data_IF_470620010501
#
_entry.id   IF_470620010501
#
_cell.length_a   1.000
_cell.length_b   1.000
_cell.length_c   1.000
_cell.angle_alpha   90.00
_cell.angle_beta   90.00
_cell.angle_gamma   90.00
#
_symmetry.space_group_name_H-M   'P 1'
#
loop_
_entity.id
_entity.type
_entity.pdbx_description
1 polymer ?
#
# COMPACT_ATOMS: atom_id res chain seq x y z
N UNK A 1 44.60 9.92 15.25
CA UNK A 1 44.74 9.28 14.01
C UNK A 1 45.46 8.34 13.78
N UNK A 2 44.90 7.71 13.29
CA UNK A 2 45.29 5.85 12.47
C UNK A 2 44.72 5.87 11.45
N UNK A 3 45.64 5.63 10.24
CA UNK A 3 45.82 5.44 8.48
C UNK A 3 45.74 3.73 9.01
N UNK A 4 44.85 3.23 8.52
CA UNK A 4 45.24 1.86 7.45
C UNK A 4 44.84 2.22 6.16
N UNK A 5 45.70 1.75 5.49
CA UNK A 5 46.21 0.80 4.18
C UNK A 5 45.14 0.67 3.05
N UNK A 6 45.38 1.68 1.97
CA UNK A 6 45.22 0.51 0.36
C UNK A 6 45.74 -0.75 -0.06
N UNK A 7 45.14 -1.52 -0.33
CA UNK A 7 45.11 -2.10 -1.58
C UNK A 7 44.10 -2.36 -2.54
N UNK A 8 44.10 -1.60 -3.82
CA UNK A 8 44.02 -1.83 -5.28
C UNK A 8 44.52 -3.08 -5.63
N UNK A 9 43.63 -3.60 -6.54
CA UNK A 9 44.50 -4.39 -7.61
C UNK A 9 43.26 -5.44 -8.45
N UNK A 10 42.16 -5.60 -9.03
CA UNK A 10 42.26 -5.45 -10.77
C UNK A 10 41.67 -4.51 -11.05
N UNK A 11 41.37 -3.56 -12.28
CA UNK A 11 40.87 -3.31 -13.63
C UNK A 11 41.04 -4.07 -14.89
N UNK A 12 40.68 -4.15 -15.89
CA UNK A 12 39.58 -3.04 -16.56
C UNK A 12 39.30 -3.62 -17.51
N UNK A 13 37.58 -3.24 -18.26
CA UNK A 13 37.47 -3.65 -19.36
C UNK A 13 36.24 -2.77 -20.35
N UNK A 14 36.41 -1.58 -20.48
CA UNK A 14 35.41 -1.10 -21.50
C UNK A 14 35.39 -1.89 -22.42
N UNK A 15 33.75 -2.11 -22.82
CA UNK A 15 33.19 -2.51 -24.36
C UNK A 15 32.40 -1.71 -24.73
N UNK A 16 32.68 -0.59 -25.55
CA UNK A 16 31.43 -0.23 -26.54
C UNK A 16 30.31 -1.50 -27.31
N UNK A 17 29.24 -0.99 -27.38
CA UNK A 17 28.21 -1.23 -28.81
C UNK A 17 27.17 -1.62 -28.45
N UNK A 18 26.22 -0.46 -29.37
CA UNK A 18 24.91 -0.71 -29.09
C UNK A 18 23.99 -1.67 -29.80
N UNK A 19 23.17 -2.15 -28.85
CA UNK A 19 22.11 -2.51 -29.68
C UNK A 19 20.45 -2.07 -28.82
N UNK A 20 19.85 -1.11 -29.88
CA UNK A 20 18.67 -1.18 -28.97
C UNK A 20 17.76 -2.25 -28.89
N UNK A 21 16.89 -2.81 -27.64
CA UNK A 21 16.25 -3.25 -27.05
C UNK A 21 14.75 -2.36 -26.69
N UNK A 22 14.28 -1.29 -27.13
CA UNK A 22 13.23 -1.13 -27.36
C UNK A 22 12.19 -1.82 -26.36
N UNK A 23 11.86 -1.63 -24.78
CA UNK A 23 11.01 -2.20 -24.12
C UNK A 23 9.73 -1.40 -24.96
N UNK A 24 9.23 -2.15 -25.26
CA UNK A 24 7.56 -1.99 -25.29
C UNK A 24 7.09 -1.85 -24.52
N UNK A 25 7.09 -0.54 -23.77
CA UNK A 25 6.28 -0.57 -22.18
C UNK A 25 4.44 -1.31 -22.74
N UNK A 26 4.22 -1.96 -22.41
CA UNK A 26 2.49 -2.21 -22.82
C UNK A 26 1.57 -0.47 -22.18
N UNK A 27 1.41 0.40 -22.75
CA UNK A 27 0.48 1.48 -22.75
C UNK A 27 -0.89 0.82 -22.29
N UNK A 28 -0.77 0.14 -21.09
CA UNK A 28 -1.90 -0.31 -20.56
C UNK A 28 -3.01 1.30 -20.55
N UNK A 29 -3.77 2.04 -21.04
CA UNK A 29 -4.81 2.96 -21.10
C UNK A 29 -4.88 3.98 -19.48
N UNK A 30 -4.53 5.35 -19.77
CA UNK A 30 -3.74 5.87 -18.41
C UNK A 30 -5.39 6.46 -18.04
N UNK A 31 -6.34 6.18 -18.68
CA UNK A 31 -7.78 6.33 -18.19
C UNK A 31 -7.82 5.74 -16.77
N UNK A 32 -8.16 6.40 -15.40
CA UNK A 32 -8.60 5.28 -14.71
C UNK A 32 -7.24 4.67 -14.01
N UNK A 33 -6.47 4.88 -14.13
CA UNK A 33 -5.39 4.18 -13.69
C UNK A 33 -5.51 4.32 -12.10
N UNK A 34 -5.71 4.76 -11.33
CA UNK A 34 -5.57 5.27 -9.48
C UNK A 34 -7.16 4.09 -9.38
N UNK A 35 -8.11 4.92 -9.71
CA UNK A 35 -9.33 4.05 -9.41
C UNK A 35 -8.74 2.30 -9.48
N UNK A 36 -8.47 1.84 -11.01
CA UNK A 36 -8.24 0.46 -10.69
C UNK A 36 -7.54 -0.18 -10.25
N UNK A 37 -6.32 0.62 -9.93
CA UNK A 37 -5.08 0.31 -8.23
C UNK A 37 -5.55 0.06 -7.38
N UNK A 38 -6.73 0.63 -6.62
CA UNK A 38 -7.20 0.81 -5.49
C UNK A 38 -8.45 -0.47 -5.67
N UNK A 39 -9.13 -0.48 -6.69
CA UNK A 39 -9.53 -1.67 -6.57
C UNK A 39 -9.21 -3.26 -6.45
N UNK A 40 -7.97 -2.79 -7.33
CA UNK A 40 -7.21 -4.19 -6.87
C UNK A 40 -6.47 -4.13 -5.49
N UNK A 41 -6.10 -3.10 -5.07
CA UNK A 41 -5.93 -3.66 -3.22
C UNK A 41 -6.44 -3.76 -2.40
N UNK A 42 -7.19 -3.28 -2.63
CA UNK A 42 -8.82 -3.96 -1.56
C UNK A 42 -9.59 -5.01 -1.99
N UNK A 43 -9.24 -6.07 -3.10
CA UNK A 43 -9.48 -6.90 -3.90
C UNK A 43 -8.32 -8.07 -3.08
N UNK A 44 -6.95 -7.70 -2.96
CA UNK A 44 -5.91 -8.33 -2.29
C UNK A 44 -6.36 -8.20 -0.58
N UNK A 45 -6.29 -7.12 -0.14
CA UNK A 45 -7.06 -6.88 1.61
C UNK A 45 -8.15 -7.90 1.61
N UNK A 46 -9.16 -8.31 1.00
CA UNK A 46 -10.08 -8.75 1.18
C UNK A 46 -10.01 -10.45 1.06
N UNK A 47 -9.22 -10.90 0.05
CA UNK A 47 -8.18 -11.93 -0.18
C UNK A 47 -7.54 -12.72 0.75
N UNK A 48 -6.87 -11.92 1.31
CA UNK A 48 -5.74 -12.28 2.96
C UNK A 48 -6.79 -12.30 4.40
N UNK A 49 -7.61 -11.28 4.42
CA UNK A 49 -8.88 -11.52 5.05
C UNK A 49 -8.92 -12.63 5.32
N UNK A 50 -9.78 -12.95 4.00
CA UNK A 50 -10.87 -14.25 3.86
C UNK A 50 -9.93 -15.81 4.34
N UNK A 51 -8.53 -15.40 4.55
CA UNK A 51 -7.85 -16.62 4.78
C UNK A 51 -7.18 -16.71 5.76
N UNK A 52 -7.27 -15.73 6.74
CA UNK A 52 -6.60 -15.69 8.02
C UNK A 52 -7.38 -16.77 9.05
N UNK A 53 -6.69 -17.34 9.90
CA UNK A 53 -7.18 -18.98 10.37
C UNK A 53 -8.31 -18.19 11.78
N UNK A 54 -8.72 -18.84 12.28
CA UNK A 54 -9.89 -18.47 13.64
C UNK A 54 -9.14 -18.00 14.72
N UNK A 55 -7.85 -19.11 15.29
CA UNK A 55 -7.09 -18.75 15.89
C UNK A 55 -6.08 -17.44 15.96
N UNK A 56 -5.63 -16.87 14.94
CA UNK A 56 -5.04 -15.68 14.84
C UNK A 56 -5.40 -14.08 14.60
N UNK A 57 -6.85 -14.18 15.03
CA UNK A 57 -7.15 -12.35 14.71
C UNK A 57 -6.81 -11.93 16.08
N UNK A 58 -6.61 -12.54 17.19
CA UNK A 58 -5.55 -11.89 18.21
C UNK A 58 -3.99 -11.41 17.89
N UNK A 59 -3.47 -11.80 17.09
CA UNK A 59 -2.09 -12.08 16.79
C UNK A 59 -2.02 -10.35 16.81
N UNK A 60 -0.22 -9.61 16.86
CA UNK A 60 -0.21 -8.52 17.02
C UNK A 60 0.39 -8.28 15.35
N UNK A 61 0.16 -7.27 15.01
CA UNK A 61 0.31 -6.60 13.67
C UNK A 61 2.05 -6.31 13.91
N UNK A 62 2.61 -5.67 12.77
CA UNK A 62 3.80 -4.16 13.23
C UNK A 62 3.55 -3.16 13.80
N UNK A 63 1.73 -2.68 13.35
CA UNK A 63 1.65 -1.77 13.86
C UNK A 63 1.42 -1.58 15.61
N UNK A 64 2.27 -0.95 16.56
CA UNK A 64 1.82 -0.91 17.59
C UNK A 64 1.25 -1.12 18.74
N UNK A 65 0.34 -2.27 19.26
CA UNK A 65 -0.64 -2.23 20.14
C UNK A 65 -1.97 -2.42 18.78
N UNK A 66 -1.76 -2.93 17.75
CA UNK A 66 -2.76 -3.69 16.69
C UNK A 66 -2.73 -4.83 16.76
N UNK A 67 -3.62 -5.83 17.50
CA UNK A 67 -3.98 -6.60 16.84
C UNK A 67 -4.59 -6.68 14.95
N UNK A 68 -4.70 -8.21 14.62
CA UNK A 68 -4.90 -8.20 13.19
C UNK A 68 -6.70 -7.18 13.18
N UNK A 69 -6.98 -7.57 13.83
CA UNK A 69 -8.91 -7.60 14.52
C UNK A 69 -8.46 -6.15 13.86
N UNK A 70 -7.65 -5.05 14.50
CA UNK A 70 -7.50 -3.77 14.29
C UNK A 70 -7.06 -3.32 13.35
N UNK A 71 -6.69 -3.78 12.72
CA UNK A 71 -5.92 -3.44 11.45
C UNK A 71 -6.99 -3.29 10.22
N UNK A 72 -7.53 -4.62 10.74
CA UNK A 72 -8.80 -5.28 9.41
C UNK A 72 -9.66 -3.76 9.84
N UNK A 73 -10.12 -3.21 10.68
CA UNK A 73 -10.89 -2.40 11.36
C UNK A 73 -10.59 -0.99 10.83
N UNK A 74 -9.22 -0.32 10.60
CA UNK A 74 -8.58 0.40 10.34
C UNK A 74 -9.07 0.37 8.76
N UNK A 75 -8.01 -0.24 7.79
CA UNK A 75 -8.47 -0.69 6.40
C UNK A 75 -9.51 -0.62 6.35
N UNK A 76 -10.91 -1.26 6.86
CA UNK A 76 -11.94 -1.17 6.38
C UNK A 76 -12.77 0.23 6.47
N UNK A 77 -12.71 0.61 7.17
CA UNK A 77 -12.62 2.55 8.09
C UNK A 77 -12.47 3.13 6.70
N UNK A 78 -10.99 3.17 6.05
CA UNK A 78 -10.38 3.85 5.23
C UNK A 78 -10.73 3.53 3.80
N UNK A 79 -11.45 2.54 3.71
CA UNK A 79 -12.41 2.15 2.44
C UNK A 79 -13.61 3.13 2.12
N UNK A 80 -14.46 3.09 3.43
CA UNK A 80 -15.65 3.74 3.61
C UNK A 80 -15.68 5.10 3.60
N UNK A 81 -13.98 5.70 3.79
CA UNK A 81 -13.81 7.29 3.50
C UNK A 81 -13.31 7.45 2.28
N UNK A 82 -12.88 6.57 1.33
CA UNK A 82 -12.55 6.41 -0.52
C UNK A 82 -13.89 6.62 -0.79
N UNK A 83 -15.03 5.63 -0.05
CA UNK A 83 -16.83 5.64 -0.93
C UNK A 83 -16.95 6.99 -0.57
N UNK A 84 -16.31 7.71 0.66
CA UNK A 84 -17.34 9.10 1.00
C UNK A 84 -16.71 10.07 0.09
N UNK A 85 -15.33 10.17 -0.18
CA UNK A 85 -14.55 11.10 -1.12
C UNK A 85 -15.42 11.10 -2.51
N UNK A 86 -15.65 9.63 -3.07
CA UNK A 86 -16.29 9.52 -4.32
C UNK A 86 -17.83 10.00 -4.90
N UNK A 87 -18.52 9.66 -3.61
CA UNK A 87 -20.01 10.69 -3.75
C UNK A 87 -19.79 11.81 -2.99
N UNK A 88 -18.65 12.35 -2.74
CA UNK A 88 -19.20 14.24 -1.66
C UNK A 88 -19.86 14.25 -0.29
N UNK A 89 -19.71 12.68 0.07
CA UNK A 89 -19.96 12.63 1.64
C UNK A 89 -19.10 13.13 2.48
N UNK A 90 -19.52 13.79 3.79
CA UNK A 90 -18.37 14.19 4.55
C UNK A 90 -17.82 12.79 5.34
N UNK A 91 -16.51 12.85 5.63
CA UNK A 91 -16.07 11.59 6.21
C UNK A 91 -15.99 11.08 7.58
N UNK A 92 -15.96 9.93 8.16
CA UNK A 92 -16.75 9.50 8.88
C UNK A 92 -15.15 9.13 10.04
N UNK A 93 -15.04 9.82 11.15
CA UNK A 93 -14.20 8.62 12.18
C UNK A 93 -13.89 7.81 12.26
N UNK A 94 -13.22 6.79 11.50
CA UNK A 94 -12.87 4.76 11.67
C UNK A 94 -11.29 4.70 12.73
N UNK A 95 -11.35 5.53 13.99
CA UNK A 95 -10.41 4.53 14.55
C UNK A 95 -10.98 4.32 15.73
N UNK A 96 -11.93 3.85 16.03
CA UNK A 96 -12.74 3.85 16.59
C UNK A 96 -12.92 2.32 17.36
N UNK A 97 -12.16 1.34 15.64
CA UNK A 97 -11.98 0.28 15.65
C UNK A 97 -13.37 -0.93 15.37
N UNK A 98 -13.95 -0.02 15.31
CA UNK A 98 -15.92 -0.83 15.02
C UNK A 98 -15.87 -1.60 13.77
N UNK A 99 -15.63 -0.55 12.81
CA UNK A 99 -15.57 -1.53 11.14
C UNK A 99 -15.57 -2.54 10.64
N UNK A 100 -14.43 -3.83 11.52
CA UNK A 100 -14.77 -5.05 11.82
C UNK A 100 -15.50 -5.94 12.19
N UNK A 101 -16.44 -5.34 12.95
CA UNK A 101 -17.59 -6.04 13.48
C UNK A 101 -17.07 -7.11 13.80
N UNK A 102 -18.22 -8.20 14.33
CA UNK A 102 -18.10 -9.43 14.87
C UNK A 102 -17.74 -10.57 13.50
N UNK A 103 -17.69 -10.15 12.12
CA UNK A 103 -17.34 -10.58 11.03
C UNK A 103 -16.25 -9.98 10.18
N UNK A 104 -14.99 -9.56 10.28
CA UNK A 104 -14.56 -9.20 9.42
C UNK A 104 -14.14 -8.84 8.28
N UNK A 105 -14.17 -10.45 7.60
CA UNK A 105 -14.57 -10.74 6.10
C UNK A 105 -15.85 -10.42 5.55
N UNK A 106 -17.07 -10.39 6.09
CA UNK A 106 -18.17 -9.90 5.82
C UNK A 106 -18.46 -8.31 5.88
N UNK A 107 -18.01 -7.85 6.18
CA UNK A 107 -17.98 -6.25 6.70
C UNK A 107 -16.44 -5.88 5.58
N UNK A 108 -15.79 -6.26 5.20
CA UNK A 108 -14.64 -5.90 4.06
C UNK A 108 -15.53 -6.16 3.05
N UNK A 109 -16.14 -7.16 2.84
CA UNK A 109 -16.73 -7.75 1.22
C UNK A 109 -18.01 -6.30 1.46
N UNK A 110 -18.84 -6.25 2.29
CA UNK A 110 -20.12 -5.25 2.19
C UNK A 110 -19.28 -3.72 1.76
N UNK A 111 -18.27 -3.67 2.35
CA UNK A 111 -17.16 -1.96 2.15
C UNK A 111 -16.97 -2.23 0.80
N UNK A 112 -16.21 -3.09 0.31
CA UNK A 112 -15.73 -3.23 -1.00
C UNK A 112 -16.81 -2.81 -1.85
N UNK A 113 -17.76 -3.72 -2.07
CA UNK A 113 -18.73 -3.93 -3.36
C UNK A 113 -19.39 -2.43 -2.87
N UNK A 114 -19.66 -1.48 -1.56
CA UNK A 114 -20.03 -0.54 -1.47
C UNK A 114 -18.91 0.44 -2.35
N UNK A 115 -17.70 0.71 -1.96
CA UNK A 115 -16.62 1.59 -3.15
C UNK A 115 -16.48 1.11 -4.51
N UNK A 116 -16.69 0.06 -4.98
CA UNK A 116 -16.59 -0.46 -6.42
C UNK A 116 -17.92 0.28 -6.95
N UNK A 117 -18.94 0.24 -6.39
CA UNK A 117 -20.19 0.72 -7.04
C UNK A 117 -20.49 2.22 -6.71
N UNK A 118 -19.61 3.08 -5.73
CA UNK A 118 -19.20 4.49 -5.63
C UNK A 118 -18.47 5.12 -6.56
N UNK A 119 -17.20 3.90 -6.81
CA UNK A 119 -16.65 4.41 -7.75
C UNK A 119 -16.95 4.53 -9.42
N UNK A 120 -17.56 3.60 -9.88
CA UNK A 120 -18.48 2.77 -11.26
C UNK A 120 -18.75 4.54 -11.68
N UNK A 121 -19.30 5.29 -10.55
CA UNK A 121 -20.51 6.53 -11.06
C UNK A 121 -19.98 7.95 -10.45
N UNK A 122 -18.41 7.76 -10.22
CA UNK A 122 -17.71 8.82 -9.62
C UNK A 122 -17.18 9.37 -11.25
N UNK A 123 -16.61 10.65 -11.01
CA UNK A 123 -16.11 11.65 -12.16
C UNK A 123 -14.88 11.88 -11.42
N UNK A 124 -13.98 10.97 -12.23
CA UNK A 124 -12.60 10.50 -11.94
C UNK A 124 -11.73 11.83 -12.68
N UNK A 125 -12.59 12.76 -12.94
CA UNK A 125 -11.46 13.42 -13.82
C UNK A 125 -11.99 14.82 -12.79
N UNK A 126 -12.67 15.07 -11.54
CA UNK A 126 -13.22 16.36 -10.87
C UNK A 126 -12.01 16.07 -10.07
N UNK A 127 -11.63 17.39 -9.97
CA UNK A 127 -10.25 18.32 -9.06
C UNK A 127 -11.09 18.53 -7.66
N UNK A 128 -10.16 18.57 -6.70
CA UNK A 128 -10.68 19.06 -5.49
C UNK A 128 -9.26 19.65 -4.83
N UNK A 129 -9.07 20.42 -3.77
CA UNK A 129 -8.10 20.37 -2.61
C UNK A 129 -8.27 20.05 -1.77
N UNK A 130 -6.92 19.30 -1.28
CA UNK A 130 -6.41 18.19 -0.07
C UNK A 130 -6.00 19.21 0.63
N UNK A 131 -5.96 18.60 2.16
CA UNK A 131 -5.18 19.74 2.42
C UNK A 131 -3.87 19.31 2.73
N UNK A 132 -3.49 17.60 2.25
CA UNK A 132 -2.40 17.77 2.42
C UNK A 132 -1.71 17.87 0.88
N UNK A 133 -2.38 17.22 0.34
CA UNK A 133 -1.90 17.21 -1.11
C UNK A 133 -2.05 18.44 -2.22
N UNK A 134 -2.57 19.70 -1.43
CA UNK A 134 -2.96 20.23 -2.56
C UNK A 134 -4.27 20.31 -3.76
N UNK A 135 -4.09 20.60 -4.66
CA UNK A 135 -5.04 20.38 -6.03
C UNK A 135 -4.79 19.01 -6.76
N UNK A 136 -5.83 18.44 -6.23
CA UNK A 136 -5.61 16.79 -7.03
C UNK A 136 -7.22 16.33 -7.79
N UNK A 137 -6.43 15.58 -8.66
CA UNK A 137 -7.78 14.95 -9.39
C UNK A 137 -8.54 13.72 -8.64
N UNK A 138 -9.13 12.75 -8.61
CA UNK A 138 -10.31 12.02 -8.04
C UNK A 138 -9.58 11.20 -8.19
N UNK A 139 -9.21 10.41 -9.53
CA UNK A 139 -8.43 9.42 -9.86
C UNK A 139 -7.14 8.92 -9.14
N UNK A 140 -6.37 10.22 -9.46
CA UNK A 140 -4.77 10.29 -8.99
C UNK A 140 -5.23 10.25 -7.26
N UNK A 141 -5.84 10.85 -6.80
CA UNK A 141 -5.88 10.55 -5.48
C UNK A 141 -6.35 9.38 -4.90
N UNK A 142 -7.47 8.24 -5.61
CA UNK A 142 -7.41 7.10 -5.24
C UNK A 142 -5.98 6.02 -5.44
N UNK A 143 -5.01 6.61 -6.50
CA UNK A 143 -4.27 5.78 -6.73
C UNK A 143 -3.33 5.63 -5.51
N UNK A 144 -2.68 7.20 -4.62
CA UNK A 144 -1.77 7.15 -3.61
C UNK A 144 -2.75 6.83 -2.55
N UNK A 145 -3.59 6.69 -2.57
CA UNK A 145 -4.65 6.17 -1.22
C UNK A 145 -4.90 4.51 -1.57
N UNK A 146 -4.56 3.53 -2.39
CA UNK A 146 -4.46 1.91 -3.06
C UNK A 146 -3.50 1.70 -1.71
N UNK A 147 -2.74 2.22 -1.41
CA UNK A 147 -0.89 1.75 -0.60
C UNK A 147 -1.58 1.56 0.44
N UNK A 148 -2.74 2.44 1.15
CA UNK A 148 -2.87 1.93 2.55
C UNK A 148 -3.30 0.39 2.65
N UNK A 149 -4.44 0.01 1.75
CA UNK A 149 -5.07 -1.39 1.75
C UNK A 149 -3.83 -2.25 1.59
N UNK A 150 -3.00 -1.88 0.52
CA UNK A 150 -1.93 -2.71 0.17
C UNK A 150 -0.77 -3.42 1.30
N UNK A 151 -0.24 -1.87 2.03
CA UNK A 151 0.27 -2.41 3.29
C UNK A 151 -0.26 -3.29 4.66
N UNK A 152 -1.47 -2.77 4.89
CA UNK A 152 -2.07 -3.37 5.45
C UNK A 152 -2.71 -4.89 5.35
N UNK A 153 -3.08 -5.37 3.82
CA UNK A 153 -3.31 -6.49 3.46
C UNK A 153 -1.80 -7.41 4.02
N UNK A 154 -0.55 -6.86 3.64
CA UNK A 154 1.11 -7.29 3.90
C UNK A 154 0.74 -7.46 5.33
N UNK A 155 0.82 -6.35 6.32
CA UNK A 155 0.57 -6.67 7.68
C UNK A 155 -0.11 -7.76 8.22
N UNK A 156 -1.71 -7.86 7.51
CA UNK A 156 -2.35 -9.10 8.40
C UNK A 156 -2.01 -10.33 7.94
N UNK A 157 -1.39 -10.40 6.65
CA UNK A 157 -0.67 -11.73 6.45
C UNK A 157 0.53 -12.08 6.67
N UNK A 158 1.78 -11.08 7.04
CA UNK A 158 2.62 -11.04 7.91
C UNK A 158 2.14 -11.84 9.34
N UNK A 159 1.84 -11.12 10.08
CA UNK A 159 0.83 -11.48 11.55
C UNK A 159 0.36 -12.91 11.72
N UNK A 160 -0.20 -13.22 10.63
CA UNK A 160 -1.27 -14.52 10.37
C UNK A 160 -0.29 -15.67 9.94
N UNK A 161 0.96 -15.44 9.60
CA UNK A 161 1.93 -16.13 8.82
C UNK A 161 1.51 -16.69 7.72
N UNK A 162 0.66 -15.88 6.86
CA UNK A 162 0.25 -16.71 5.55
C UNK A 162 1.06 -16.13 3.99
N UNK A 163 0.87 -16.39 3.13
CA UNK A 163 1.20 -15.63 1.72
C UNK A 163 0.62 -14.60 1.47
N UNK A 164 0.76 -13.29 1.89
CA UNK A 164 0.37 -12.03 1.17
C UNK A 164 -0.26 -12.23 -0.31
N UNK A 165 0.18 -12.65 -1.01
CA UNK A 165 -0.07 -12.84 -2.68
C UNK A 165 -0.08 -11.80 -3.75
N UNK A 166 0.73 -10.80 -2.48
CA UNK A 166 0.80 -9.18 -3.54
C UNK A 166 1.63 -9.56 -4.88
N UNK A 167 1.60 -9.50 -6.18
CA UNK A 167 2.55 -9.73 -6.85
C UNK A 167 2.86 -7.85 -7.14
N UNK A 168 4.38 -8.71 -7.98
CA UNK A 168 5.37 -7.22 -8.25
C UNK A 168 4.99 -5.92 -9.10
N UNK A 169 3.88 -5.98 -9.90
CA UNK A 169 3.72 -5.23 -10.73
C UNK A 169 2.54 -4.09 -9.88
N UNK A 170 1.36 -4.74 -8.89
CA UNK A 170 0.90 -4.53 -7.87
C UNK A 170 2.14 -3.23 -6.77
N UNK A 171 2.80 -4.22 -6.44
CA UNK A 171 3.91 -3.13 -5.35
C UNK A 171 4.95 -2.47 -6.26
N UNK A 172 4.96 -2.53 -7.71
CA UNK A 172 5.25 -1.22 -8.99
C UNK A 172 4.83 -0.09 -8.72
N UNK A 173 3.44 -0.30 -8.94
CA UNK A 173 2.42 0.51 -9.45
C UNK A 173 2.24 1.40 -7.84
N UNK A 174 1.95 0.54 -6.36
CA UNK A 174 1.95 1.35 -5.86
C UNK A 174 3.46 2.15 -5.21
N UNK A 175 4.60 1.82 -5.49
CA UNK A 175 5.48 2.43 -5.25
C UNK A 175 5.80 4.03 -6.15
N UNK A 176 5.38 3.71 -7.10
CA UNK A 176 5.03 4.92 -8.47
C UNK A 176 4.17 6.13 -7.99
N UNK A 177 2.63 5.67 -7.21
CA UNK A 177 1.75 6.35 -7.27
C UNK A 177 1.83 7.17 -5.69
N UNK A 178 2.33 6.27 -4.46
CA UNK A 178 2.63 6.42 -3.48
C UNK A 178 3.86 6.79 -2.70
N UNK A 179 4.91 6.05 -3.07
CA UNK A 179 6.77 6.50 -2.79
C UNK A 179 7.01 8.01 -2.09
N UNK A 180 6.21 9.16 -2.97
CA UNK A 180 6.21 10.30 -2.51
C UNK A 180 5.30 10.45 -1.08
N UNK A 181 4.19 10.12 -0.57
CA UNK A 181 3.81 9.97 0.45
C UNK A 181 4.13 9.34 1.81
N UNK A 182 5.49 8.93 1.81
CA UNK A 182 6.31 7.94 2.96
C UNK A 182 6.76 9.11 3.40
N UNK A 183 7.04 10.69 3.17
CA UNK A 183 6.77 11.54 4.14
C UNK A 183 6.10 12.37 4.75
N UNK A 184 4.42 12.30 4.52
CA UNK A 184 3.25 13.03 4.97
C UNK A 184 2.68 11.95 5.93
N UNK A 185 3.34 10.73 5.68
CA UNK A 185 2.46 9.19 6.73
C UNK A 185 3.45 8.77 7.89
N UNK A 186 4.64 10.31 7.83
CA UNK A 186 5.65 9.54 8.98
C UNK A 186 5.46 10.70 10.31
N UNK A 187 5.17 10.30 11.16
CA UNK A 187 5.71 11.10 12.57
C UNK A 187 7.30 11.48 12.43
N UNK A 188 7.61 12.68 13.29
CA UNK A 188 8.88 13.07 13.42
C UNK A 188 10.14 12.39 13.53
N UNK A 189 9.54 11.36 14.71
CA UNK A 189 10.25 10.58 15.72
C UNK A 189 11.00 9.36 14.80
N UNK A 190 10.74 8.96 13.64
CA UNK A 190 11.24 7.80 13.19
C UNK A 190 12.33 8.14 11.69
N UNK A 191 13.82 8.21 11.97
CA UNK A 191 14.23 8.19 10.64
C UNK A 191 14.30 6.84 10.38
N UNK A 192 14.03 6.42 8.96
CA UNK A 192 14.18 5.11 8.21
C UNK A 192 15.92 4.92 7.64
N UNK A 193 15.88 3.67 8.07
CA UNK A 193 17.35 3.26 6.80
C UNK A 193 16.53 3.42 5.78
N UNK A 194 17.74 3.34 4.56
CA UNK A 194 17.61 3.40 3.22
C UNK A 194 17.26 2.19 2.97
N UNK A 195 15.86 1.37 2.15
CA UNK A 195 15.55 0.26 1.75
C UNK A 195 16.36 -0.89 1.68
N UNK A 196 16.58 -1.87 2.12
CA UNK A 196 17.36 -2.69 1.89
C UNK A 196 16.81 -4.20 1.80
N UNK A 197 15.75 -4.46 1.30
CA UNK A 197 15.32 -5.39 0.52
C UNK A 197 15.69 -5.88 -0.70
N UNK A 198 15.98 -6.72 -1.44
CA UNK A 198 15.98 -7.48 -2.64
C UNK A 198 14.92 -6.99 -3.58
N UNK A 199 13.78 -7.44 -2.92
CA UNK A 199 12.23 -7.18 -4.18
C UNK A 199 11.91 -5.81 -3.34
N UNK A 200 10.81 -5.18 -4.77
CA UNK A 200 9.78 -3.98 -5.04
C UNK A 200 9.00 -4.01 -3.42
N UNK A 201 8.60 -5.15 -3.13
CA UNK A 201 7.41 -4.80 -1.98
C UNK A 201 8.46 -4.90 -1.03
N UNK A 202 8.77 -5.26 -0.57
CA UNK A 202 10.05 -5.46 0.82
C UNK A 202 10.49 -3.99 0.74
N UNK A 203 10.75 -3.46 -0.31
CA UNK A 203 11.43 -2.17 -0.70
C UNK A 203 10.71 -1.08 0.44
N UNK A 204 9.04 -0.94 -0.60
CA UNK A 204 8.00 -0.48 -0.11
C UNK A 204 7.73 -0.44 1.08
N UNK A 205 7.33 -2.21 1.87
CA UNK A 205 7.04 -2.33 3.35
C UNK A 205 8.57 -1.43 4.12
N UNK A 206 9.07 -1.92 4.09
CA UNK A 206 10.77 -0.89 4.78
C UNK A 206 10.29 0.30 4.52
N UNK A 207 9.84 1.18 3.39
CA UNK A 207 9.92 2.17 3.22
C UNK A 207 9.07 3.65 4.24
N UNK A 208 8.31 2.40 4.56
CA UNK A 208 6.78 2.76 5.87
C UNK A 208 7.04 2.58 7.41
N UNK A 209 8.34 1.89 7.35
CA UNK A 209 8.78 1.89 8.73
C UNK A 209 8.35 0.24 9.25
N UNK A 210 7.80 -0.18 8.54
CA UNK A 210 7.22 -1.32 9.47
C UNK A 210 8.79 -2.70 9.62
N UNK A 211 8.59 -3.14 10.69
CA UNK A 211 9.07 -4.67 10.80
C UNK A 211 8.72 -5.45 11.02
N UNK A 212 8.93 -6.80 9.71
CA UNK A 212 8.22 -7.71 9.55
C UNK A 212 8.16 -8.66 11.61
N UNK A 213 6.75 -9.37 11.67
CA UNK A 213 6.58 -9.74 13.37
C UNK A 213 7.20 -11.29 13.18
N UNK A 214 7.30 -11.59 11.89
CA UNK A 214 7.85 -13.32 11.44
C UNK A 214 9.06 -13.20 10.71
N UNK A 215 9.68 -11.81 10.27
CA UNK A 215 11.08 -12.05 9.66
C UNK A 215 10.67 -12.04 8.31
N UNK A 216 11.32 -11.88 7.02
CA UNK A 216 11.33 -11.47 5.66
C UNK A 216 11.45 -13.09 4.68
#
# INVERSE_FOLDING_TARGET
MRQARQSDLCCPGSVTSANGRMQTGVKMSEAHSGARHLIRCAHLFDAVLARIPKDKWGNQTCCEGWAITDCASHAIGVMVNLKHRAIGAEPVDYQDGSWAGPDPSASCRKHLDALVAAIQEADLAMEFDHPIFGQVKLDDFFGMMAYDLLVHAWDLADAASIEHGIDEITAEVAVDKSGHLSSLVRSEDYEFNPACGDGVLERLIESTGRTPVNGW
#
